data_IF_535154864159
#
_entry.id   IF_535154864159
#
_cell.length_a   1.000
_cell.length_b   1.000
_cell.length_c   1.000
_cell.angle_alpha   90.00
_cell.angle_beta   90.00
_cell.angle_gamma   90.00
#
_symmetry.space_group_name_H-M   'P 1'
#
loop_
_entity.id
_entity.type
_entity.pdbx_description
1 polymer ?
#
# COMPACT_ATOMS: atom_id res chain seq x y z
N UNK A 1 20.38 -11.27 -43.18
CA UNK A 1 19.49 -10.40 -42.88
C UNK A 1 18.32 -10.77 -41.48
N UNK A 2 17.65 -11.45 -41.96
CA UNK A 2 16.49 -12.22 -40.44
C UNK A 2 17.25 -11.90 -39.61
N UNK A 3 18.16 -12.98 -39.19
CA UNK A 3 18.93 -13.65 -38.14
C UNK A 3 19.44 -12.10 -37.36
N UNK A 4 20.02 -11.20 -38.03
CA UNK A 4 20.25 -10.50 -37.07
C UNK A 4 19.00 -9.22 -36.75
N UNK A 5 18.15 -8.65 -37.72
CA UNK A 5 16.63 -8.50 -37.03
C UNK A 5 16.14 -9.37 -35.84
N UNK A 6 16.23 -10.83 -35.54
CA UNK A 6 15.72 -11.64 -34.51
C UNK A 6 16.22 -11.39 -33.14
N UNK A 7 18.08 -11.18 -33.48
CA UNK A 7 18.89 -10.91 -32.58
C UNK A 7 18.49 -9.63 -31.95
N UNK A 8 18.31 -8.39 -32.60
CA UNK A 8 17.66 -7.34 -32.40
C UNK A 8 16.53 -7.21 -31.40
N UNK A 9 15.94 -7.77 -31.79
CA UNK A 9 14.49 -8.13 -31.04
C UNK A 9 14.48 -8.36 -29.86
N UNK A 10 15.47 -9.53 -29.91
CA UNK A 10 14.97 -10.21 -28.61
C UNK A 10 16.33 -9.13 -27.53
N UNK A 11 17.40 -8.44 -28.07
CA UNK A 11 18.04 -7.56 -27.36
C UNK A 11 16.96 -6.32 -26.53
N UNK A 12 15.80 -6.05 -27.45
CA UNK A 12 15.01 -5.22 -27.00
C UNK A 12 14.01 -5.68 -25.85
N UNK A 13 14.06 -7.00 -26.04
CA UNK A 13 12.82 -7.84 -24.92
C UNK A 13 13.81 -8.22 -23.35
N UNK A 14 15.23 -7.74 -23.42
CA UNK A 14 16.26 -8.24 -22.80
C UNK A 14 16.01 -6.79 -22.05
N UNK A 15 16.47 -5.34 -22.38
CA UNK A 15 16.41 -4.27 -21.89
C UNK A 15 15.34 -3.65 -21.50
N UNK A 16 13.91 -4.25 -21.70
CA UNK A 16 12.90 -3.65 -21.12
C UNK A 16 12.03 -4.34 -19.76
N UNK A 17 12.89 -4.86 -19.05
CA UNK A 17 12.93 -5.29 -17.68
C UNK A 17 13.21 -3.89 -17.11
N UNK A 18 12.14 -2.91 -17.67
CA UNK A 18 12.25 -1.89 -15.92
C UNK A 18 12.22 -2.24 -14.78
N UNK A 19 12.91 -1.91 -13.96
CA UNK A 19 12.56 -2.90 -12.50
C UNK A 19 11.23 -1.87 -12.05
N UNK A 20 10.39 -2.43 -11.68
CA UNK A 20 9.24 -1.97 -11.30
C UNK A 20 9.17 -1.09 -10.17
N UNK A 21 9.09 -0.68 -10.13
CA UNK A 21 9.13 0.45 -9.03
C UNK A 21 8.59 0.30 -7.71
N UNK A 22 9.29 0.02 -6.41
CA UNK A 22 8.94 -0.62 -5.00
C UNK A 22 8.05 0.27 -4.93
N UNK A 23 6.93 -0.30 -3.91
CA UNK A 23 5.45 -0.08 -3.10
C UNK A 23 6.59 0.70 -2.19
N UNK A 24 7.66 0.37 -1.62
CA UNK A 24 8.27 1.08 -0.71
C UNK A 24 9.88 1.09 -0.65
N UNK A 25 10.55 1.95 -0.67
CA UNK A 25 11.93 3.01 -0.80
C UNK A 25 12.58 1.78 0.47
N UNK A 26 13.99 1.39 -0.15
CA UNK A 26 14.85 0.91 1.25
C UNK A 26 14.64 2.03 2.14
N UNK A 27 14.71 2.67 2.69
CA UNK A 27 15.02 3.81 3.63
C UNK A 27 13.44 3.57 4.39
N UNK A 28 12.50 3.26 3.66
CA UNK A 28 11.57 3.61 4.68
C UNK A 28 11.18 2.39 5.42
N UNK A 29 11.54 1.12 4.13
CA UNK A 29 11.72 -0.53 4.80
C UNK A 29 12.12 -0.28 6.24
N UNK A 30 13.30 0.41 5.97
CA UNK A 30 14.46 0.55 7.50
C UNK A 30 13.80 1.29 8.35
N UNK A 31 13.18 2.02 8.01
CA UNK A 31 12.66 3.08 9.46
C UNK A 31 11.63 2.12 9.86
N UNK A 32 10.36 1.18 8.93
CA UNK A 32 9.63 0.53 9.64
C UNK A 32 10.19 -0.69 10.21
N UNK A 33 11.02 -1.34 9.72
CA UNK A 33 12.10 -2.21 10.61
C UNK A 33 12.38 -2.17 12.27
N UNK A 34 12.48 -0.39 12.25
CA UNK A 34 13.36 -0.07 13.27
C UNK A 34 12.46 0.37 14.67
N UNK A 35 12.15 -1.08 15.25
CA UNK A 35 11.20 -1.31 16.07
C UNK A 35 12.01 -0.78 17.68
N UNK A 36 11.68 0.56 18.14
CA UNK A 36 12.14 0.95 19.30
C UNK A 36 10.99 1.30 19.82
N UNK A 37 10.58 2.16 21.28
CA UNK A 37 9.64 1.72 21.83
C UNK A 37 8.83 3.28 21.29
N UNK A 38 9.37 4.04 20.64
CA UNK A 38 8.66 5.19 20.17
C UNK A 38 8.46 5.14 18.46
N UNK A 39 8.36 4.30 18.12
CA UNK A 39 8.32 4.29 16.33
C UNK A 39 7.19 4.85 15.84
N UNK A 40 7.07 6.11 15.36
CA UNK A 40 5.74 6.46 14.86
C UNK A 40 5.32 6.40 13.73
N UNK A 41 6.26 5.32 12.49
CA UNK A 41 5.68 4.83 11.71
C UNK A 41 4.91 3.39 12.15
N UNK A 42 4.83 2.86 12.89
CA UNK A 42 3.94 1.52 13.11
C UNK A 42 2.92 2.08 13.27
N UNK A 43 2.18 3.44 13.16
CA UNK A 43 0.62 3.49 13.02
C UNK A 43 0.23 3.38 11.99
N UNK A 44 1.22 3.64 10.48
CA UNK A 44 0.61 3.70 9.42
C UNK A 44 0.02 2.68 8.79
N UNK A 45 -0.88 1.96 8.68
CA UNK A 45 -1.78 1.60 7.81
C UNK A 45 -1.40 1.07 6.85
N UNK A 46 -1.31 -0.34 6.31
CA UNK A 46 -0.48 -0.91 5.50
C UNK A 46 -1.12 -2.11 4.73
N UNK A 47 -1.61 -2.54 3.38
CA UNK A 47 -2.79 -2.92 2.74
C UNK A 47 -1.97 -4.34 2.39
N UNK A 48 -2.74 -5.48 2.58
CA UNK A 48 -1.68 -6.68 1.77
C UNK A 48 -3.01 -7.46 1.13
N UNK A 49 -2.54 -7.76 -0.05
CA UNK A 49 -3.33 -8.48 -0.96
C UNK A 49 -3.31 -10.08 -0.75
N UNK A 50 -4.91 -10.69 -0.21
CA UNK A 50 -4.77 -12.02 -0.35
C UNK A 50 -5.10 -12.62 -1.72
N UNK A 51 -5.19 -14.20 -1.75
CA UNK A 51 -5.61 -14.87 -2.80
C UNK A 51 -7.16 -15.43 -2.61
N UNK A 52 -8.08 -14.73 -1.62
CA UNK A 52 -9.37 -14.42 -1.70
C UNK A 52 -10.10 -13.53 -2.03
N UNK A 53 -9.45 -12.99 -2.65
CA UNK A 53 -10.13 -11.39 -3.62
C UNK A 53 -10.93 -10.48 -2.08
N UNK A 54 -9.64 -10.49 -0.97
CA UNK A 54 -9.76 -9.90 0.13
C UNK A 54 -8.51 -8.62 0.04
N UNK A 55 -8.71 -7.62 0.77
CA UNK A 55 -7.47 -7.16 1.22
C UNK A 55 -7.47 -6.88 2.61
N UNK A 56 -6.27 -7.54 3.26
CA UNK A 56 -6.01 -7.09 4.55
C UNK A 56 -5.47 -5.54 4.98
N UNK A 57 -6.00 -4.95 5.58
CA UNK A 57 -5.36 -3.78 6.40
C UNK A 57 -4.77 -3.89 7.92
N UNK A 58 -3.41 -3.72 7.93
CA UNK A 58 -2.62 -4.15 9.14
C UNK A 58 -1.79 -2.70 9.46
N UNK A 59 -0.62 -2.75 10.31
CA UNK A 59 0.13 -1.72 10.61
C UNK A 59 1.67 -2.08 10.83
N UNK A 60 2.64 -1.31 11.03
CA UNK A 60 3.65 -1.33 11.94
C UNK A 60 4.05 -2.58 13.31
N UNK A 61 3.02 -2.31 13.48
CA UNK A 61 3.33 -3.00 15.10
C UNK A 61 2.65 -4.04 14.72
N UNK A 62 1.17 -4.40 14.34
CA UNK A 62 0.96 -6.01 14.18
C UNK A 62 1.39 -6.62 13.15
N UNK A 63 2.57 -5.82 11.80
CA UNK A 63 3.27 -6.59 11.23
C UNK A 63 4.47 -7.52 11.59
N UNK A 64 5.09 -6.56 13.19
CA UNK A 64 6.17 -7.17 13.95
C UNK A 64 5.26 -7.69 14.78
N UNK A 65 4.63 -7.76 15.24
CA UNK A 65 3.79 -8.68 16.19
C UNK A 65 3.29 -10.66 15.16
N UNK A 66 3.13 -10.03 14.06
CA UNK A 66 3.04 -11.41 13.62
C UNK A 66 4.29 -12.13 12.78
N UNK A 67 5.25 -11.02 12.62
CA UNK A 67 6.36 -11.55 12.48
C UNK A 67 6.98 -12.31 13.47
N UNK A 68 6.76 -12.27 14.91
CA UNK A 68 7.29 -12.51 16.35
C UNK A 68 7.11 -14.38 16.27
N UNK A 69 5.51 -13.79 16.03
CA UNK A 69 4.52 -15.06 16.30
C UNK A 69 4.35 -16.12 15.60
N UNK A 70 4.63 -16.21 13.79
CA UNK A 70 4.43 -16.96 12.96
C UNK A 70 5.42 -17.07 11.75
N UNK A 71 6.18 -16.10 11.71
CA UNK A 71 7.77 -16.15 10.93
C UNK A 71 8.99 -15.74 11.35
N UNK A 72 8.76 -15.54 12.51
CA UNK A 72 10.39 -15.59 12.74
C UNK A 72 11.72 -17.27 12.53
N UNK A 73 11.03 -18.39 12.20
CA UNK A 73 11.33 -19.84 11.56
C UNK A 73 11.17 -19.43 10.28
N UNK A 74 10.88 -18.48 9.69
CA UNK A 74 10.95 -18.37 7.83
C UNK A 74 11.82 -17.06 7.37
N UNK A 75 11.66 -16.18 8.07
CA UNK A 75 12.75 -15.08 7.64
C UNK A 75 13.59 -14.52 8.77
N UNK A 76 14.84 -14.18 8.40
CA UNK A 76 16.15 -14.41 9.62
C UNK A 76 15.72 -12.94 10.28
N UNK A 77 15.30 -12.03 9.82
CA UNK A 77 15.33 -10.59 10.28
C UNK A 77 13.61 -9.84 9.69
N UNK A 78 12.92 -9.12 10.91
CA UNK A 78 12.39 -8.52 10.60
C UNK A 78 11.98 -7.73 9.04
N UNK A 79 12.76 -6.74 8.61
CA UNK A 79 13.11 -6.14 7.70
C UNK A 79 13.45 -6.97 6.59
N UNK A 80 13.35 -8.63 6.21
CA UNK A 80 13.54 -9.15 5.24
C UNK A 80 11.77 -9.63 5.08
N UNK A 81 11.27 -9.66 6.41
CA UNK A 81 9.67 -9.95 6.41
C UNK A 81 8.24 -8.62 6.04
N UNK A 82 9.21 -7.55 5.91
CA UNK A 82 8.69 -6.51 5.58
C UNK A 82 9.07 -6.06 3.69
N UNK A 83 10.05 -6.81 3.71
CA UNK A 83 10.65 -6.39 2.47
C UNK A 83 9.87 -7.36 1.25
N UNK A 84 8.77 -8.87 1.71
CA UNK A 84 8.43 -9.52 0.80
C UNK A 84 7.03 -9.20 1.13
N UNK A 85 6.40 -9.22 2.48
CA UNK A 85 5.18 -8.87 2.38
C UNK A 85 4.35 -7.39 2.46
N UNK A 86 5.17 -6.45 2.11
CA UNK A 86 5.27 -5.39 1.42
C UNK A 86 5.32 -4.78 -0.32
N UNK A 87 5.70 -5.80 -0.60
CA UNK A 87 6.02 -5.88 -1.70
C UNK A 87 4.94 -5.64 -2.44
N UNK A 88 4.61 -5.05 -3.71
CA UNK A 88 3.54 -4.67 -4.78
C UNK A 88 2.82 -5.94 -5.42
N UNK A 89 3.93 -7.33 -6.12
CA UNK A 89 3.31 -8.14 -6.35
C UNK A 89 3.44 -9.35 -5.46
N UNK A 90 3.50 -9.20 -3.90
CA UNK A 90 2.98 -9.71 -3.08
C UNK A 90 1.51 -10.03 -3.13
N UNK A 91 1.30 -11.37 -3.09
CA UNK A 91 -0.16 -12.36 -2.64
C UNK A 91 -0.26 -12.61 -1.23
N UNK A 92 -0.37 -12.79 -0.45
CA UNK A 92 -0.97 -13.42 1.32
C UNK A 92 -1.46 -14.59 0.67
N UNK A 93 -1.04 -15.90 1.22
CA UNK A 93 -2.02 -17.11 1.29
C UNK A 93 -3.03 -16.89 2.93
N UNK A 94 -4.01 -16.56 2.15
CA UNK A 94 -4.99 -16.67 3.61
C UNK A 94 -5.45 -17.69 3.96
N UNK A 95 -5.65 -18.71 2.85
CA UNK A 95 -5.79 -20.21 3.58
C UNK A 95 -5.04 -20.83 4.59
N UNK A 96 -3.33 -20.52 4.51
CA UNK A 96 -2.81 -21.07 4.96
C UNK A 96 -1.42 -20.51 5.86
N UNK A 97 -1.44 -19.34 5.94
CA UNK A 97 -0.71 -18.46 6.62
C UNK A 97 -1.62 -17.46 7.08
N UNK A 98 -0.33 -16.95 8.43
CA UNK A 98 -1.49 -16.69 9.62
C UNK A 98 -0.74 -14.74 9.92
N UNK A 99 -1.59 -13.75 9.90
CA UNK A 99 -1.08 -12.73 9.78
C UNK A 99 -2.34 -11.78 10.65
N UNK A 100 -1.85 -10.79 11.77
CA UNK A 100 -2.60 -10.01 12.59
C UNK A 100 -2.68 -9.25 12.00
N UNK A 101 -4.11 -8.98 11.69
CA UNK A 101 -5.00 -7.48 10.84
C UNK A 101 -5.49 -6.76 11.58
N UNK A 102 -5.93 -5.58 11.11
CA UNK A 102 -6.77 -4.37 11.69
C UNK A 102 -8.29 -4.99 11.32
N UNK A 103 -8.66 -4.93 9.92
CA UNK A 103 -9.51 -5.45 9.29
C UNK A 103 -9.27 -6.00 8.01
N UNK A 104 -10.14 -6.42 6.99
CA UNK A 104 -10.37 -7.25 6.33
C UNK A 104 -11.70 -6.39 4.97
N UNK A 105 -11.52 -6.37 4.04
CA UNK A 105 -12.48 -6.05 2.93
C UNK A 105 -12.60 -6.48 1.55
N UNK A 106 -13.40 -6.46 0.71
CA UNK A 106 -13.82 -6.62 -0.70
C UNK A 106 -13.94 -5.57 -1.38
N UNK A 107 -12.67 -5.34 -2.39
CA UNK A 107 -12.81 -4.14 -3.43
C UNK A 107 -14.58 -3.65 -3.35
N UNK A 108 -15.02 -2.78 -3.60
CA UNK A 108 -15.95 -2.17 -4.14
C UNK A 108 -15.99 -2.03 -5.78
N UNK A 109 -16.39 -3.38 -6.45
CA UNK A 109 -16.69 -2.83 -7.49
C UNK A 109 -16.73 -1.57 -8.59
N UNK A 110 -17.89 -0.72 -7.75
CA UNK A 110 -18.12 0.50 -8.29
C UNK A 110 -17.41 1.35 -8.61
N UNK A 111 -16.49 1.22 -7.39
CA UNK A 111 -15.31 2.41 -7.02
C UNK A 111 -14.13 1.92 -7.74
N UNK A 112 -13.96 0.70 -8.23
CA UNK A 112 -12.67 0.21 -8.62
C UNK A 112 -13.22 0.41 -10.60
N UNK A 113 -14.05 0.20 -11.00
CA UNK A 113 -14.45 0.67 -12.55
C UNK A 113 -14.30 2.56 -12.34
N UNK A 114 -14.48 2.94 -11.77
CA UNK A 114 -14.20 4.30 -11.81
C UNK A 114 -13.33 4.65 -11.46
N UNK A 115 -12.35 3.75 -10.61
CA UNK A 115 -10.89 4.15 -10.72
C UNK A 115 -10.08 4.02 -12.28
N UNK A 116 -10.67 2.79 -12.95
CA UNK A 116 -9.97 2.23 -14.13
C UNK A 116 -10.54 3.11 -15.07
N UNK A 117 -11.58 3.96 -15.08
CA UNK A 117 -11.96 4.69 -15.90
C UNK A 117 -11.69 6.33 -16.08
N UNK A 118 -11.15 6.46 -14.59
CA UNK A 118 -10.78 7.84 -14.59
C UNK A 118 -9.46 7.99 -14.52
N UNK A 119 -8.69 7.01 -14.29
CA UNK A 119 -7.50 7.18 -14.13
C UNK A 119 -6.96 8.13 -12.15
N UNK A 120 -5.92 7.52 -12.33
CA UNK A 120 -5.57 8.27 -10.57
C UNK A 120 -6.27 9.64 -10.51
N UNK A 121 -5.49 10.91 -11.24
CA UNK A 121 -5.27 12.21 -11.04
C UNK A 121 -6.90 12.15 -11.09
N UNK A 122 -7.79 12.24 -11.71
CA UNK A 122 -9.12 12.26 -11.98
C UNK A 122 -9.74 12.10 -10.97
N UNK A 123 -9.63 10.36 -10.13
CA UNK A 123 -9.99 10.16 -8.94
C UNK A 123 -9.54 10.37 -7.44
N UNK A 124 -8.59 11.20 -7.55
CA UNK A 124 -8.09 11.72 -6.14
C UNK A 124 -8.16 12.71 -6.45
N UNK A 125 -9.11 13.61 -7.28
CA UNK A 125 -9.62 15.16 -7.10
C UNK A 125 -11.23 15.01 -6.95
N UNK A 126 -12.00 13.50 -7.53
CA UNK A 126 -13.13 13.74 -7.17
C UNK A 126 -13.67 13.48 -5.68
N UNK A 127 -12.51 12.33 -5.16
CA UNK A 127 -12.76 12.20 -3.81
C UNK A 127 -11.81 12.58 -3.00
N UNK A 128 -11.01 13.91 -2.87
CA UNK A 128 -10.34 14.80 -1.91
C UNK A 128 -11.09 16.23 -2.32
N UNK A 129 -10.65 16.93 -1.19
CA UNK A 129 -10.92 18.26 -1.07
C UNK A 129 -9.81 18.80 0.13
N UNK A 130 -9.79 20.18 -0.64
CA UNK A 130 -8.82 21.40 0.41
C UNK A 130 -9.01 20.81 2.17
N UNK A 131 -7.86 20.57 2.74
CA UNK A 131 -8.37 20.86 4.17
C UNK A 131 -8.07 21.93 4.59
N UNK A 132 -9.03 22.25 5.73
CA UNK A 132 -9.17 23.57 6.36
C UNK A 132 -8.34 24.27 7.15
N UNK A 133 -7.03 23.04 7.57
CA UNK A 133 -6.52 24.02 8.53
C UNK A 133 -5.03 23.37 7.98
N UNK A 134 -4.44 22.93 7.03
CA UNK A 134 -3.65 22.40 6.69
C UNK A 134 -3.32 22.62 5.12
N UNK A 135 -2.34 23.12 4.24
CA UNK A 135 -2.40 23.40 2.90
C UNK A 135 -2.30 21.67 2.01
N UNK A 136 -2.88 21.12 2.70
CA UNK A 136 -3.00 19.15 2.06
C UNK A 136 -4.44 18.56 1.56
N UNK A 137 -4.92 18.27 1.12
CA UNK A 137 -5.98 17.51 0.78
C UNK A 137 -6.33 16.33 1.61
N UNK A 138 -7.83 16.19 2.15
CA UNK A 138 -8.77 15.70 2.92
C UNK A 138 -9.31 14.27 2.00
N UNK A 139 -9.72 13.18 2.53
CA UNK A 139 -11.11 12.59 1.81
C UNK A 139 -11.98 13.31 1.81
N UNK A 140 -13.28 13.71 1.27
CA UNK A 140 -14.40 13.89 1.16
C UNK A 140 -15.00 13.15 1.78
N UNK A 141 -15.33 13.11 3.03
CA UNK A 141 -16.01 11.89 3.78
C UNK A 141 -17.46 12.39 3.33
N UNK A 142 -18.23 13.19 2.88
CA UNK A 142 -19.44 14.06 2.37
C UNK A 142 -19.81 13.62 1.13
N UNK A 143 -19.37 12.65 0.37
CA UNK A 143 -19.66 11.94 -0.72
C UNK A 143 -19.04 10.67 -1.06
N UNK A 144 -18.30 10.22 0.24
CA UNK A 144 -18.01 8.78 -0.06
C UNK A 144 -18.76 7.69 0.83
N UNK A 145 -19.38 7.25 0.52
CA UNK A 145 -19.86 5.63 1.47
C UNK A 145 -19.23 5.02 2.15
N UNK A 146 -19.80 4.48 3.36
CA UNK A 146 -19.08 3.55 3.91
C UNK A 146 -18.61 2.43 3.17
N UNK A 147 -18.72 2.20 2.71
CA UNK A 147 -18.21 0.40 1.90
C UNK A 147 -17.62 0.98 1.07
N UNK A 148 -17.50 2.46 0.19
CA UNK A 148 -16.30 2.60 -0.68
C UNK A 148 -15.08 3.24 0.07
N UNK A 149 -15.14 3.77 1.36
CA UNK A 149 -14.00 4.41 1.91
C UNK A 149 -12.47 3.42 1.64
N UNK A 150 -12.90 1.99 2.20
CA UNK A 150 -11.76 1.08 2.34
C UNK A 150 -11.12 0.70 0.68
N UNK A 151 -11.55 0.60 0.02
CA UNK A 151 -11.64 0.44 -1.64
C UNK A 151 -10.79 1.90 -1.77
N UNK A 152 -11.40 3.24 -1.79
CA UNK A 152 -10.71 4.43 -1.79
C UNK A 152 -9.12 4.37 -1.30
N UNK A 153 -8.99 3.87 -0.31
CA UNK A 153 -7.84 4.17 0.94
C UNK A 153 -6.84 3.42 0.41
N UNK A 154 -6.93 2.03 -0.02
CA UNK A 154 -6.04 1.22 -1.04
C UNK A 154 -5.88 1.44 -2.50
N UNK A 155 -6.35 2.26 -3.07
CA UNK A 155 -6.62 2.88 -4.46
C UNK A 155 -5.62 3.83 -4.36
N UNK A 156 -5.53 4.52 -3.09
CA UNK A 156 -4.38 5.43 -2.96
C UNK A 156 -3.42 4.86 -2.50
N UNK A 157 -3.44 3.89 -1.61
CA UNK A 157 -2.02 3.07 -0.63
C UNK A 157 -1.44 2.64 -2.61
N UNK A 158 -2.15 2.27 -3.64
CA UNK A 158 -1.02 1.52 -4.75
C UNK A 158 -0.90 2.29 -4.89
N UNK A 159 -1.21 3.69 -5.09
CA UNK A 159 -0.39 5.37 -5.74
C UNK A 159 0.54 5.91 -5.27
N UNK A 160 0.70 4.99 -3.85
CA UNK A 160 1.53 6.00 -2.64
C UNK A 160 1.54 7.20 -1.91
N UNK A 161 -0.12 7.13 -1.68
CA UNK A 161 -0.92 7.96 -0.62
C UNK A 161 -0.97 6.98 0.53
N UNK A 162 -1.04 7.60 1.51
CA UNK A 162 -1.28 7.21 2.63
C UNK A 162 -2.23 8.17 3.10
N UNK A 163 -3.18 7.62 4.43
CA UNK A 163 -4.45 8.18 5.09
C UNK A 163 -4.03 8.28 6.30
N UNK A 164 -3.63 9.94 6.20
CA UNK A 164 -3.62 9.84 8.70
C UNK A 164 -4.85 10.60 8.64
N UNK A 165 -4.93 9.77 9.86
CA UNK A 165 -6.60 10.02 10.79
C UNK A 165 -6.02 11.08 11.79
N UNK A 166 -6.39 12.13 12.48
CA UNK A 166 -6.85 13.23 13.04
C UNK A 166 -7.65 12.50 13.86
N UNK A 167 -6.99 12.04 15.17
CA UNK A 167 -7.96 11.67 16.83
C UNK A 167 -8.95 12.83 17.00
N UNK A 168 -8.67 14.08 16.76
CA UNK A 168 -9.53 14.73 17.58
C UNK A 168 -10.96 15.34 16.67
N UNK A 169 -10.40 15.43 15.63
CA UNK A 169 -11.72 15.26 14.15
C UNK A 169 -11.33 14.29 13.38
N UNK A 170 -12.83 13.57 12.72
CA UNK A 170 -12.25 12.36 12.09
C UNK A 170 -11.95 12.99 10.41
N UNK A 171 -10.88 12.89 10.14
CA UNK A 171 -10.17 13.69 9.47
C UNK A 171 -9.23 12.49 8.94
N UNK A 172 -9.28 12.46 7.63
CA UNK A 172 -8.71 11.40 6.55
C UNK A 172 -7.55 12.55 5.83
N UNK A 173 -6.40 12.79 6.43
CA UNK A 173 -5.68 13.88 5.36
C UNK A 173 -4.85 12.82 4.39
N UNK A 174 -4.79 13.23 3.25
CA UNK A 174 -4.22 12.26 2.05
C UNK A 174 -2.56 12.76 2.26
N UNK A 175 -2.04 12.15 2.53
CA UNK A 175 -0.18 12.67 2.21
C UNK A 175 0.25 11.23 1.57
N UNK A 176 1.47 11.96 0.88
CA UNK A 176 2.39 11.21 -0.33
C UNK A 176 3.16 10.28 0.78
N UNK A 177 3.57 9.01 0.36
CA UNK A 177 3.82 7.81 1.92
C UNK A 177 5.15 8.13 1.87
N UNK A 178 6.20 9.03 0.76
CA UNK A 178 7.63 9.82 1.02
C UNK A 178 7.39 10.39 2.56
N UNK A 179 6.18 11.62 2.04
CA UNK A 179 6.18 12.83 2.97
C UNK A 179 5.49 11.92 4.76
N UNK A 180 5.09 10.75 4.62
CA UNK A 180 4.82 9.75 5.65
C UNK A 180 6.36 9.88 6.59
N UNK A 181 7.20 9.66 5.81
CA UNK A 181 8.28 8.73 6.29
C UNK A 181 9.63 10.09 6.37
N UNK A 182 9.12 11.21 6.18
CA UNK A 182 9.99 12.22 6.77
C UNK A 182 10.16 12.89 8.36
#
# INVERSE_FOLDING_TARGET
MKKILTLLILLCFLISCEKKEPNFSEEMIEKLAFHKVINKYLFIDVYIRTNEDEIFVTNGELLYQSYKMYYQKKYKTYKEFLEIVLDKDYVFDASNEKIIILQNFKLNQKTEKEYDSLGFDNFLKKYSRPSFNDNGNELNSLIIQPDEFSTISYLLYLNRYDIRVDDIHPRYSIIKREDSFK
#
